data_IF_855350888490
#
_entry.id   IF_855350888490
#
_cell.length_a   1.000
_cell.length_b   1.000
_cell.length_c   1.000
_cell.angle_alpha   90.00
_cell.angle_beta   90.00
_cell.angle_gamma   90.00
#
_symmetry.space_group_name_H-M   'P 1'
#
loop_
_entity.id
_entity.type
_entity.pdbx_description
1 polymer ?
#
# COMPACT_ATOMS: atom_id res chain seq x y z
N UNK A 1 0.67 -3.25 -2.88
CA UNK A 1 2.35 -2.63 -2.45
C UNK A 1 2.63 -1.88 -3.32
N UNK A 2 2.75 -0.91 -3.31
CA UNK A 2 3.38 0.42 -4.24
C UNK A 2 5.04 1.16 -3.61
N UNK A 3 5.41 0.95 -2.72
CA UNK A 3 6.30 1.81 -1.83
C UNK A 3 7.24 0.84 -0.87
N UNK A 4 7.90 1.38 -0.24
CA UNK A 4 9.04 0.60 0.35
C UNK A 4 9.05 -0.89 1.32
N UNK A 5 7.77 -1.18 1.04
CA UNK A 5 7.76 -3.09 1.54
C UNK A 5 7.68 -3.53 0.34
N UNK A 6 7.92 -3.26 -0.85
CA UNK A 6 7.85 -4.15 -2.22
C UNK A 6 9.16 -5.00 -2.49
N UNK A 7 9.35 -6.21 -2.96
CA UNK A 7 10.24 -7.25 -3.13
C UNK A 7 11.41 -6.20 -3.71
N UNK A 8 12.91 -6.37 -2.83
CA UNK A 8 13.82 -5.76 -3.25
C UNK A 8 13.87 -4.01 -2.88
N UNK A 9 12.74 -4.05 -1.36
CA UNK A 9 13.32 -2.64 -1.19
C UNK A 9 13.46 -2.38 0.11
N UNK A 10 14.25 -1.46 0.96
CA UNK A 10 14.53 -1.13 2.18
C UNK A 10 13.81 -1.55 3.12
N UNK A 11 11.76 -1.52 2.98
CA UNK A 11 11.25 -2.42 4.23
C UNK A 11 10.63 -3.70 3.98
N UNK A 12 11.21 -4.31 2.76
CA UNK A 12 10.68 -5.50 2.18
C UNK A 12 10.81 -6.71 3.74
N UNK A 13 11.83 -6.16 4.41
CA UNK A 13 11.93 -7.10 5.74
C UNK A 13 11.18 -7.51 6.35
N UNK A 14 9.94 -5.98 6.68
CA UNK A 14 8.91 -6.71 7.46
C UNK A 14 7.67 -7.21 6.61
N UNK A 15 8.12 -7.85 5.63
CA UNK A 15 6.86 -8.64 4.71
C UNK A 15 7.47 -10.13 4.64
N UNK A 16 9.43 -10.01 4.58
CA UNK A 16 9.86 -11.04 4.33
C UNK A 16 10.40 -12.51 5.06
N UNK A 17 9.10 -12.33 5.95
CA UNK A 17 9.12 -13.39 7.17
C UNK A 17 7.70 -14.05 6.98
N UNK A 18 7.21 -13.41 6.21
CA UNK A 18 5.51 -13.94 5.84
C UNK A 18 5.56 -14.90 4.91
N UNK A 19 4.99 -16.04 4.48
CA UNK A 19 4.69 -16.40 3.53
C UNK A 19 3.36 -16.34 2.69
N UNK A 20 3.49 -16.03 1.75
CA UNK A 20 2.93 -15.19 0.79
C UNK A 20 3.39 -16.05 -0.81
N UNK A 21 2.16 -14.79 -1.36
CA UNK A 21 2.35 -15.29 -3.22
C UNK A 21 2.26 -13.34 -3.35
N UNK A 22 3.20 -13.03 -4.33
CA UNK A 22 3.09 -11.40 -4.89
C UNK A 22 2.69 -11.39 -6.54
N UNK A 23 1.38 -10.43 -6.84
CA UNK A 23 1.25 -10.71 -7.68
C UNK A 23 1.09 -9.41 -8.58
N UNK A 24 2.12 -8.98 -9.53
CA UNK A 24 2.36 -8.30 -10.26
C UNK A 24 1.15 -7.40 -11.41
N UNK A 25 0.81 -6.18 -11.96
CA UNK A 25 0.27 -6.08 -12.92
C UNK A 25 -0.86 -5.32 -12.06
N UNK A 26 -1.48 -5.13 -11.35
CA UNK A 26 -2.37 -4.58 -10.61
C UNK A 26 -1.96 -3.08 -10.10
N UNK A 27 -3.10 -2.73 -10.38
CA UNK A 27 -3.44 -1.49 -9.90
C UNK A 27 -4.87 -0.57 -9.38
N UNK A 28 -4.34 0.71 -8.10
CA UNK A 28 -5.03 1.52 -7.66
C UNK A 28 -5.02 2.35 -8.12
N UNK A 29 -7.05 3.27 -7.95
CA UNK A 29 -7.06 4.48 -8.27
C UNK A 29 -6.70 5.61 -7.29
N UNK A 30 -5.90 7.03 -7.77
CA UNK A 30 -5.51 7.81 -6.95
C UNK A 30 -4.62 8.48 -7.32
N UNK A 31 -3.93 9.53 -6.46
CA UNK A 31 -2.91 10.14 -6.79
C UNK A 31 -1.17 9.98 -5.40
N UNK A 32 -0.21 10.55 -6.12
CA UNK A 32 0.94 10.72 -5.27
C UNK A 32 1.48 11.70 -5.40
N UNK A 33 1.60 11.85 -3.88
CA UNK A 33 1.49 13.23 -2.80
C UNK A 33 2.94 13.01 -2.81
N UNK A 34 3.67 13.56 -2.73
CA UNK A 34 5.18 13.86 -2.25
C UNK A 34 5.46 14.28 -0.24
N UNK A 35 4.75 13.47 0.37
CA UNK A 35 4.00 13.68 1.87
C UNK A 35 4.51 12.14 2.33
N UNK A 36 4.45 11.82 3.98
CA UNK A 36 5.31 11.08 4.65
C UNK A 36 6.47 10.68 4.69
N UNK A 37 6.73 10.05 5.49
CA UNK A 37 8.70 9.77 5.69
C UNK A 37 8.79 8.63 4.65
N UNK A 38 8.35 8.47 3.74
CA UNK A 38 8.81 7.47 2.63
C UNK A 38 9.01 9.00 1.52
N UNK A 39 8.25 9.95 1.42
CA UNK A 39 9.12 10.97 0.59
C UNK A 39 10.05 11.36 0.06
N UNK A 40 10.88 11.57 1.37
CA UNK A 40 11.99 11.90 1.13
C UNK A 40 12.93 10.69 1.17
N UNK A 41 12.84 9.39 0.97
CA UNK A 41 13.34 8.18 0.44
C UNK A 41 12.61 8.08 -1.03
N UNK A 42 11.68 9.31 -1.79
CA UNK A 42 11.82 8.96 -2.71
C UNK A 42 10.62 7.73 -3.10
N UNK A 43 9.27 7.72 -2.19
CA UNK A 43 8.60 6.81 -2.20
C UNK A 43 7.26 7.65 -1.62
N UNK A 44 6.60 8.20 -3.19
CA UNK A 44 5.61 8.95 -2.32
C UNK A 44 4.45 8.58 -1.96
N UNK A 45 3.21 8.89 -0.87
CA UNK A 45 2.07 8.75 -0.25
C UNK A 45 1.17 8.31 -1.62
N UNK A 46 0.19 7.38 -1.37
CA UNK A 46 -1.11 7.08 -1.95
C UNK A 46 -1.66 7.99 -1.56
N UNK A 47 -2.53 9.15 -2.12
CA UNK A 47 -4.16 9.18 -1.25
C UNK A 47 -4.86 8.65 -2.19
N UNK A 48 -5.57 7.57 -1.93
CA UNK A 48 -6.70 6.70 -2.46
C UNK A 48 -8.08 7.74 -3.32
N UNK A 49 -8.64 7.84 -4.77
CA UNK A 49 -9.17 8.57 -4.92
C UNK A 49 -9.83 7.68 -6.45
N UNK A 50 -11.34 7.46 -5.82
CA UNK A 50 -11.66 6.60 -7.33
C UNK A 50 -11.39 7.08 -8.30
N UNK A 51 -11.92 8.15 -8.96
CA UNK A 51 -11.71 9.29 -9.64
C UNK A 51 -9.91 9.33 -10.01
N UNK A 52 -9.04 8.50 -9.87
CA UNK A 52 -8.00 9.60 -9.61
C UNK A 52 -7.00 8.93 -10.84
N UNK A 53 -5.77 9.09 -11.04
CA UNK A 53 -4.85 7.72 -11.85
C UNK A 53 -4.91 6.57 -11.66
N UNK A 54 -3.97 5.57 -12.45
CA UNK A 54 -4.10 4.30 -12.45
C UNK A 54 -2.63 4.56 -11.70
N UNK A 55 -2.54 4.14 -10.97
CA UNK A 55 -0.98 3.76 -10.03
C UNK A 55 -0.73 2.32 -9.76
N UNK A 56 0.45 2.12 -10.41
CA UNK A 56 0.27 0.43 -10.66
C UNK A 56 1.06 -0.18 -9.12
N UNK A 57 0.68 -1.14 -8.91
CA UNK A 57 0.66 -1.52 -7.23
C UNK A 57 1.03 -3.07 -7.97
N UNK A 58 1.94 -4.13 -7.01
CA UNK A 58 1.64 -5.15 -6.62
C UNK A 58 1.03 -5.72 -5.69
N UNK A 59 -0.25 -6.67 -5.97
CA UNK A 59 -0.98 -7.67 -4.80
C UNK A 59 -0.29 -8.34 -4.07
N UNK A 60 0.28 -8.38 -2.34
CA UNK A 60 0.92 -9.32 -1.85
C UNK A 60 -0.71 -10.12 -0.93
N UNK A 61 -1.00 -11.37 -0.96
CA UNK A 61 -1.75 -12.05 -0.51
C UNK A 61 -0.74 -13.11 0.36
N UNK A 62 -1.39 -13.27 1.52
CA UNK A 62 -0.77 -14.00 2.73
C UNK A 62 -1.95 -14.64 4.15
N UNK A 63 -1.92 -15.86 4.49
CA UNK A 63 -2.58 -16.11 5.50
C UNK A 63 -2.56 -15.54 6.99
N UNK A 64 -0.78 -14.99 7.33
CA UNK A 64 -0.37 -14.77 8.29
C UNK A 64 -0.95 -13.26 7.83
N UNK A 65 -1.05 -12.27 7.31
CA UNK A 65 -1.14 -10.77 7.75
C UNK A 65 -2.05 -10.30 8.74
N UNK A 66 -3.27 -11.16 9.08
CA UNK A 66 -4.27 -10.30 10.05
C UNK A 66 -3.54 -10.12 11.68
N UNK A 67 -2.39 -11.19 11.55
CA UNK A 67 -1.26 -11.85 13.02
C UNK A 67 -0.46 -10.16 12.87
N UNK A 68 -0.52 -9.96 11.96
CA UNK A 68 0.78 -8.42 11.65
C UNK A 68 0.57 -7.01 11.46
N UNK A 69 -0.69 -6.75 11.10
CA UNK A 69 -1.67 -5.72 11.06
C UNK A 69 -1.43 -4.84 11.75
N UNK A 70 -1.06 -5.19 13.78
CA UNK A 70 -0.74 -4.40 14.68
C UNK A 70 0.89 -3.48 14.43
N UNK A 71 1.65 -4.56 13.65
CA UNK A 71 3.01 -3.90 13.39
C UNK A 71 3.24 -3.45 12.50
N UNK A 72 2.27 -3.58 11.44
CA UNK A 72 2.73 -2.98 10.19
C UNK A 72 2.02 -1.44 10.80
N UNK A 73 0.90 -1.33 10.99
CA UNK A 73 0.33 -0.03 11.31
C UNK A 73 0.95 0.69 12.24
N UNK A 74 2.00 0.12 13.54
CA UNK A 74 3.10 0.91 13.90
C UNK A 74 3.96 1.22 13.33
N UNK A 75 4.45 0.99 12.71
CA UNK A 75 5.80 1.43 11.14
C UNK A 75 5.46 2.08 10.55
N UNK A 76 3.95 2.14 9.96
CA UNK A 76 3.31 3.41 8.88
C UNK A 76 3.19 4.46 10.02
N UNK A 77 2.87 4.41 11.18
CA UNK A 77 2.68 5.15 12.09
C UNK A 77 1.80 6.76 11.70
N UNK A 78 1.67 7.74 12.01
CA UNK A 78 0.63 8.92 11.81
C UNK A 78 0.64 9.50 10.51
N UNK A 79 1.25 8.85 9.69
CA UNK A 79 1.37 9.38 8.26
C UNK A 79 0.52 8.90 7.34
N UNK A 80 0.50 7.48 7.95
CA UNK A 80 -0.62 6.43 6.73
C UNK A 80 -1.27 5.74 7.96
N UNK A 81 -2.54 5.66 6.92
CA UNK A 81 -4.09 4.87 7.11
C UNK A 81 -4.18 3.75 6.39
N UNK A 82 -4.39 2.34 7.23
CA UNK A 82 -4.37 1.30 6.40
C UNK A 82 -6.02 1.43 5.72
N UNK A 83 -6.28 1.46 4.74
CA UNK A 83 -7.91 1.65 4.22
C UNK A 83 -8.21 0.14 3.44
N UNK A 84 -9.08 -0.08 3.21
CA UNK A 84 -9.32 -0.96 1.78
C UNK A 84 -10.25 -0.51 0.84
N UNK A 85 -9.45 -0.97 -0.18
CA UNK A 85 -9.36 -0.40 -1.61
C UNK A 85 -9.51 -1.22 -2.72
N UNK A 86 -10.55 -0.74 -4.06
CA UNK A 86 -10.41 -1.59 -5.44
C UNK A 86 -8.73 -2.13 -5.92
N UNK A 87 -8.25 -3.42 -5.84
CA UNK A 87 -7.68 -3.77 -6.44
C UNK A 87 -7.90 -4.29 -7.85
N UNK A 88 -7.52 -3.29 -8.79
CA UNK A 88 -7.37 -3.63 -10.35
C UNK A 88 -6.76 -5.04 -11.38
N UNK A 89 -6.85 -5.70 -11.35
CA UNK A 89 -6.08 -6.91 -11.67
C UNK A 89 -6.05 -6.21 -13.30
N UNK A 90 -5.32 -6.78 -14.48
CA UNK A 90 -4.90 -6.88 -15.84
C UNK A 90 -6.34 -7.45 -16.63
N UNK A 91 -6.80 -8.62 -16.34
CA UNK A 91 -7.84 -9.37 -16.82
C UNK A 91 -9.13 -9.03 -16.63
N UNK A 92 -9.30 -7.72 -16.15
CA UNK A 92 -10.45 -6.70 -15.28
C UNK A 92 -10.97 -6.99 -14.35
N UNK A 93 -10.57 -8.37 -13.66
CA UNK A 93 -11.18 -8.46 -12.16
C UNK A 93 -10.76 -7.57 -11.36
N UNK A 94 -11.47 -7.45 -10.32
CA UNK A 94 -11.69 -6.29 -8.84
C UNK A 94 -11.31 -7.05 -7.70
N UNK A 95 -10.41 -6.95 -6.71
CA UNK A 95 -10.45 -7.11 -5.48
C UNK A 95 -10.71 -6.34 -4.33
N UNK A 96 -10.69 -6.38 -3.34
CA UNK A 96 -10.29 -5.99 -2.39
C UNK A 96 -9.43 -6.27 -1.46
N UNK A 97 -7.96 -4.79 -1.10
CA UNK A 97 -6.78 -5.49 -0.84
C UNK A 97 -6.43 -4.20 0.15
N UNK A 98 -6.26 -4.66 1.28
CA UNK A 98 -5.39 -3.48 2.25
C UNK A 98 -4.50 -2.67 1.72
N UNK A 99 -4.66 -1.29 1.83
CA UNK A 99 -3.27 -0.14 1.33
C UNK A 99 -2.72 0.87 2.22
N UNK A 100 -1.74 1.02 2.35
CA UNK A 100 -1.37 2.09 3.58
C UNK A 100 -1.33 3.76 2.69
N UNK A 101 -2.39 4.28 3.13
CA UNK A 101 -3.02 5.44 2.27
C UNK A 101 -2.47 6.97 2.85
N UNK A 102 -1.88 7.90 2.07
CA UNK A 102 -1.48 9.44 3.11
C UNK A 102 -2.75 9.52 4.13
N UNK A 103 -2.73 9.76 5.40
CA UNK A 103 -3.83 10.40 6.08
C UNK A 103 -4.48 11.70 5.63
N UNK A 104 -6.03 11.74 5.53
CA UNK A 104 -6.90 12.83 5.14
C UNK A 104 -6.66 13.53 6.03
N UNK A 105 -6.27 15.15 5.77
CA UNK A 105 -5.89 16.17 6.85
C UNK A 105 -7.14 16.07 7.72
N UNK A 106 -6.18 16.73 8.95
CA UNK A 106 -7.29 17.05 10.20
C UNK A 106 -8.04 18.05 9.67
N UNK A 107 -9.19 17.80 10.02
CA UNK A 107 -10.04 19.27 9.34
C UNK A 107 -9.86 19.73 10.64
N UNK A 108 -9.54 21.04 10.45
CA UNK A 108 -9.15 21.97 11.30
C UNK A 108 -10.66 22.06 12.33
#
# INVERSE_FOLDING_TARGET
MYGTLAPGKPNHHHLSDLDGTWTPGHFVTGRLEQSGWGADMGYPALRWSESGDAIEVQLFASDDLPAHWARLDAFEGDEYLRILVPVHAPDGSVTLANVYAARPDKQA
#
